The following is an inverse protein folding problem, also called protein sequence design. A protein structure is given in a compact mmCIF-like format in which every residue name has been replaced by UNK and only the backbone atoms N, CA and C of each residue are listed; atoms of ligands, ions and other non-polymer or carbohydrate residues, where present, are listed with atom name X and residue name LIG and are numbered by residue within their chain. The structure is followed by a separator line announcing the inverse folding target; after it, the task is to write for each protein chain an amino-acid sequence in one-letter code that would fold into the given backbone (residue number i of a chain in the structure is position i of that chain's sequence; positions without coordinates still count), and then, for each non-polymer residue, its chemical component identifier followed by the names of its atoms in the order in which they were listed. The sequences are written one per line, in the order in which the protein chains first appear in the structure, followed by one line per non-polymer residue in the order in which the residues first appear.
data_IF_753327639126
#
_entry.id   IF_753327639126
#
_cell.length_a   1.000
_cell.length_b   1.000
_cell.length_c   1.000
_cell.angle_alpha   90.00
_cell.angle_beta   90.00
_cell.angle_gamma   90.00
#
_symmetry.space_group_name_H-M   'P 1'
#
loop_
_entity.id
_entity.type
_entity.pdbx_description
1 polymer ?
#
# COMPACT_ATOMS: atom_id res chain seq x y z
N UNK A 1 17.08 14.74 -8.35
CA UNK A 1 15.88 14.36 -7.35
C UNK A 1 15.94 12.68 -6.76
N UNK A 2 16.22 12.67 -5.30
CA UNK A 2 16.54 11.78 -4.67
C UNK A 2 14.53 10.64 -4.49
N UNK A 3 14.71 9.69 -5.28
CA UNK A 3 12.89 9.50 -5.27
C UNK A 3 13.16 8.00 -4.32
N UNK A 4 12.31 8.19 -3.53
CA UNK A 4 12.76 6.71 -2.34
C UNK A 4 11.99 5.50 -2.32
N UNK A 5 10.35 6.02 -2.79
CA UNK A 5 9.38 4.90 -3.15
C UNK A 5 8.69 5.85 -4.63
N UNK A 6 8.14 5.14 -5.48
CA UNK A 6 7.06 5.71 -6.61
C UNK A 6 6.02 4.18 -6.35
N UNK A 7 5.07 4.92 -6.03
CA UNK A 7 3.84 4.22 -5.81
C UNK A 7 2.94 4.62 -7.08
N UNK A 8 2.93 3.45 -7.93
CA UNK A 8 2.00 3.77 -9.19
C UNK A 8 0.53 3.24 -8.81
N UNK A 9 -0.50 4.09 -8.71
CA UNK A 9 -2.02 3.65 -9.04
C UNK A 9 -2.85 3.63 -9.71
N UNK A 10 -3.49 1.94 -10.35
CA UNK A 10 -4.32 1.96 -11.63
C UNK A 10 -5.25 1.85 -11.11
N UNK A 11 -6.11 2.30 -12.10
CA UNK A 11 -7.70 2.03 -11.84
C UNK A 11 -8.49 0.38 -12.00
N UNK A 12 -8.96 -0.22 -10.82
CA UNK A 12 -9.38 -1.61 -11.15
C UNK A 12 -10.00 -1.77 -12.47
N UNK A 13 -11.22 -0.90 -12.67
CA UNK A 13 -11.87 -1.28 -13.90
C UNK A 13 -11.11 -1.34 -15.38
N UNK A 14 -9.80 -0.47 -15.59
CA UNK A 14 -9.31 -0.62 -16.56
C UNK A 14 -9.26 -1.24 -17.31
N UNK A 15 -9.29 -1.42 -18.82
CA UNK A 15 -8.91 -2.88 -19.37
C UNK A 15 -8.04 -2.68 -20.15
N UNK A 16 -7.10 -1.47 -20.29
CA UNK A 16 -5.76 -1.67 -20.89
C UNK A 16 -4.89 -1.04 -20.10
N UNK A 17 -3.92 -2.17 -20.38
CA UNK A 17 -2.38 -1.87 -19.07
C UNK A 17 -1.67 -1.90 -20.13
N UNK A 18 -1.57 -1.09 -21.27
CA UNK A 18 -0.56 -0.48 -22.25
C UNK A 18 0.31 0.90 -22.00
N UNK A 19 -0.97 1.66 -21.26
CA UNK A 19 -0.41 2.95 -20.74
C UNK A 19 0.29 2.76 -19.75
N UNK A 20 -0.12 2.08 -18.61
CA UNK A 20 0.57 2.06 -16.94
C UNK A 20 1.93 1.12 -17.23
N UNK A 21 1.61 0.16 -17.79
CA UNK A 21 3.10 -0.86 -18.17
C UNK A 21 4.05 0.27 -19.15
N UNK A 22 3.56 1.05 -19.99
CA UNK A 22 4.63 1.66 -20.75
C UNK A 22 5.46 2.79 -19.72
N UNK A 23 4.37 3.57 -19.03
CA UNK A 23 5.16 4.71 -18.10
C UNK A 23 6.09 3.68 -16.78
N UNK A 24 5.96 2.61 -16.38
CA UNK A 24 6.59 1.49 -15.59
C UNK A 24 7.78 1.15 -16.28
N UNK A 25 7.79 0.74 -17.47
CA UNK A 25 8.62 0.35 -17.83
C UNK A 25 10.08 1.09 -18.92
N UNK A 26 9.21 2.26 -19.21
CA UNK A 26 9.91 3.58 -20.30
C UNK A 26 10.20 4.92 -19.35
N UNK A 27 9.89 4.95 -18.17
CA UNK A 27 10.14 6.35 -17.43
C UNK A 27 9.91 5.90 -16.07
N UNK A 28 9.91 5.07 -15.05
CA UNK A 28 10.07 4.92 -13.80
C UNK A 28 10.95 4.27 -13.47
N UNK A 29 11.07 2.92 -14.39
CA UNK A 29 11.58 1.94 -13.97
C UNK A 29 13.51 2.30 -14.03
N UNK A 30 13.94 3.20 -15.31
CA UNK A 30 14.97 3.49 -15.69
C UNK A 30 14.89 4.63 -14.93
N UNK A 31 14.19 5.70 -14.44
CA UNK A 31 14.60 6.80 -13.40
C UNK A 31 14.77 6.19 -12.00
N UNK A 32 14.84 5.18 -11.59
CA UNK A 32 15.01 4.50 -10.60
C UNK A 32 16.23 3.69 -10.46
N UNK A 33 16.66 3.42 -11.60
CA UNK A 33 17.92 2.73 -11.42
C UNK A 33 18.28 1.55 -10.66
N UNK A 34 19.44 1.08 -10.21
CA UNK A 34 19.72 -0.10 -9.92
C UNK A 34 19.25 -1.19 -9.17
N UNK A 35 17.99 -0.24 -7.84
CA UNK A 35 17.17 -0.52 -6.78
C UNK A 35 15.73 -0.18 -7.17
N UNK A 36 15.36 -0.25 -8.33
CA UNK A 36 13.90 0.27 -8.80
C UNK A 36 12.89 -1.29 -8.34
N UNK A 37 13.69 -2.49 -7.82
CA UNK A 37 12.94 -3.28 -7.57
C UNK A 37 12.21 -3.16 -6.32
N UNK A 38 13.31 -2.41 -4.85
CA UNK A 38 12.58 -2.17 -4.39
C UNK A 38 12.18 -0.58 -3.57
N UNK A 39 11.82 -0.02 -4.98
CA UNK A 39 11.55 1.40 -4.60
C UNK A 39 9.91 2.17 -5.83
N UNK A 40 9.57 0.52 -6.20
CA UNK A 40 8.46 0.54 -6.82
C UNK A 40 7.06 -0.40 -6.34
N UNK A 41 6.40 0.35 -6.30
CA UNK A 41 5.11 -0.46 -5.83
C UNK A 41 3.85 0.09 -6.70
N UNK A 42 3.28 -1.29 -7.34
CA UNK A 42 2.21 -1.03 -8.13
C UNK A 42 0.97 -1.55 -7.18
N UNK A 43 -0.27 -0.63 -7.24
CA UNK A 43 -1.46 -1.02 -6.79
C UNK A 43 -2.56 -1.01 -7.28
N UNK A 44 -3.83 -1.53 -7.63
CA UNK A 44 -4.97 -1.44 -8.56
C UNK A 44 -6.13 -0.87 -7.38
N UNK A 45 -6.53 0.14 -7.48
CA UNK A 45 -7.63 1.11 -6.49
C UNK A 45 -9.14 0.03 -7.35
N UNK A 46 -10.30 0.83 -6.08
CA UNK A 46 -11.12 0.08 -6.92
C UNK A 46 -11.61 -1.42 -7.26
N UNK A 47 -10.79 -2.50 -6.25
CA UNK A 47 -11.29 -3.74 -6.56
C UNK A 47 -12.45 -4.04 -6.81
N UNK A 48 -13.33 -3.09 -6.26
CA UNK A 48 -14.71 -3.41 -5.95
C UNK A 48 -15.58 -3.08 -7.13
N UNK A 49 -14.81 -2.59 -7.89
CA UNK A 49 -15.96 -2.46 -9.19
C UNK A 49 -15.23 -2.47 -10.47
N UNK A 50 -14.21 -3.72 -10.00
CA UNK A 50 -13.18 -3.70 -11.02
C UNK A 50 -14.07 -4.48 -12.14
N UNK A 51 -14.61 -5.59 -11.89
CA UNK A 51 -15.59 -6.30 -12.94
C UNK A 51 -17.05 -5.44 -12.98
N UNK A 52 -17.23 -5.37 -14.04
CA UNK A 52 -18.37 -5.27 -14.66
C UNK A 52 -19.74 -6.25 -14.49
N UNK A 53 -20.45 -6.11 -13.46
CA UNK A 53 -22.07 -7.06 -12.72
C UNK A 53 -21.96 -7.16 -11.43
N UNK A 54 -23.17 -6.98 -11.34
CA UNK A 54 -23.72 -6.86 -9.84
C UNK A 54 -23.56 -7.91 -8.53
N UNK A 55 -22.73 -8.78 -8.99
CA UNK A 55 -22.05 -9.52 -8.23
C UNK A 55 -20.72 -9.51 -7.95
N UNK A 56 -19.96 -8.76 -8.49
CA UNK A 56 -18.24 -8.66 -8.44
C UNK A 56 -17.80 -8.77 -6.30
N UNK A 57 -18.88 -8.22 -5.72
CA UNK A 57 -18.27 -7.62 -4.76
C UNK A 57 -19.03 -8.41 -3.82
N UNK A 58 -18.54 -8.92 -2.70
CA UNK A 58 -19.33 -9.64 -1.61
C UNK A 58 -19.73 -8.37 -0.47
N UNK A 59 -20.69 -7.55 -0.32
CA UNK A 59 -20.26 -6.73 0.71
C UNK A 59 -20.68 -6.64 2.06
N UNK A 60 -21.31 -7.92 2.11
CA UNK A 60 -21.31 -8.22 3.90
C UNK A 60 -19.82 -8.98 4.77
N UNK A 61 -19.34 -9.66 3.75
CA UNK A 61 -17.50 -10.50 3.80
C UNK A 61 -16.58 -8.89 3.45
N UNK A 62 -17.30 -7.98 2.93
CA UNK A 62 -16.33 -7.18 2.22
C UNK A 62 -15.21 -7.56 1.36
N UNK A 63 -15.48 -8.45 0.60
CA UNK A 63 -14.28 -9.30 -0.13
C UNK A 63 -14.72 -9.78 -1.37
N UNK A 64 -14.03 -9.41 -2.39
CA UNK A 64 -14.26 -9.80 -3.90
C UNK A 64 -14.89 -11.51 -4.01
N UNK A 65 -15.94 -11.31 -4.86
CA UNK A 65 -16.93 -12.92 -4.87
C UNK A 65 -15.52 -13.92 -5.45
N UNK A 66 -15.23 -15.05 -5.92
CA UNK A 66 -14.73 -16.13 -6.65
C UNK A 66 -14.42 -15.65 -7.63
N UNK A 67 -15.06 -15.20 -8.56
CA UNK A 67 -15.12 -14.69 -9.90
C UNK A 67 -14.51 -12.94 -10.17
N UNK A 68 -14.85 -12.37 -8.93
CA UNK A 68 -13.84 -11.08 -8.56
C UNK A 68 -12.81 -11.29 -8.91
N UNK A 69 -12.12 -12.06 -7.38
CA UNK A 69 -10.83 -12.09 -7.14
C UNK A 69 -10.25 -12.92 -8.48
N UNK A 70 -10.96 -14.05 -8.69
CA UNK A 70 -9.92 -14.63 -10.22
C UNK A 70 -9.44 -13.39 -11.28
N UNK A 71 -10.72 -12.91 -11.68
CA UNK A 71 -10.37 -11.57 -12.43
C UNK A 71 -9.57 -10.90 -11.86
N UNK A 72 -9.50 -10.28 -10.76
CA UNK A 72 -7.99 -9.55 -10.48
C UNK A 72 -6.63 -9.90 -10.01
N UNK A 73 -6.58 -11.13 -9.90
CA UNK A 73 -5.65 -12.10 -9.91
C UNK A 73 -4.81 -12.35 -11.33
N UNK A 74 -5.94 -12.69 -12.50
CA UNK A 74 -5.41 -12.21 -13.39
C UNK A 74 -4.68 -11.17 -14.01
N UNK A 75 -5.61 -10.28 -13.92
CA UNK A 75 -5.28 -8.65 -14.14
C UNK A 75 -3.42 -8.25 -13.53
N UNK A 76 -3.09 -8.84 -12.02
CA UNK A 76 -1.71 -8.70 -11.04
C UNK A 76 -0.86 -9.97 -12.72
N UNK A 77 -1.36 -10.90 -12.86
CA UNK A 77 -0.24 -11.83 -13.24
C UNK A 77 0.51 -10.98 -14.81
N UNK A 78 -0.92 -10.84 -15.63
CA UNK A 78 -0.90 -9.77 -16.59
C UNK A 78 0.57 -8.64 -16.43
N UNK A 79 0.05 -7.91 -14.92
CA UNK A 79 1.05 -6.80 -14.60
C UNK A 79 2.13 -7.41 -14.81
N UNK A 80 2.34 -8.26 -14.13
CA UNK A 80 3.99 -9.02 -13.79
C UNK A 80 4.46 -9.59 -14.51
N UNK A 81 3.77 -9.84 -15.54
CA UNK A 81 4.67 -10.65 -16.92
C UNK A 81 5.14 -9.49 -17.71
N UNK A 82 4.36 -8.42 -18.12
CA UNK A 82 4.55 -7.30 -19.09
C UNK A 82 5.76 -6.22 -18.74
N UNK A 83 6.11 -6.23 -17.28
CA UNK A 83 6.69 -5.71 -16.47
C UNK A 83 8.13 -6.42 -16.31
N UNK A 84 7.91 -7.60 -16.29
CA UNK A 84 9.04 -8.57 -16.39
C UNK A 84 9.45 -8.93 -17.77
N UNK A 85 8.50 -8.86 -18.56
CA UNK A 85 9.16 -9.33 -19.93
C UNK A 85 9.86 -7.67 -20.56
N UNK A 86 9.71 -6.59 -20.40
CA UNK A 86 10.15 -5.70 -20.54
C UNK A 86 11.59 -5.09 -19.88
N UNK A 87 11.73 -5.68 -19.02
CA UNK A 87 12.89 -5.08 -17.96
C UNK A 87 13.26 -6.05 -16.80
N UNK A 88 12.90 -7.39 -17.27
CA UNK A 88 13.44 -8.34 -16.09
C UNK A 88 13.19 -8.10 -14.80
N UNK A 89 12.41 -6.71 -14.39
CA UNK A 89 11.98 -6.67 -13.09
C UNK A 89 11.09 -7.24 -12.52
N UNK A 90 11.36 -8.04 -11.39
CA UNK A 90 9.74 -8.84 -10.87
C UNK A 90 8.94 -7.85 -9.75
N UNK A 91 7.97 -7.37 -9.99
CA UNK A 91 6.94 -6.22 -9.28
C UNK A 91 6.07 -7.42 -8.34
N UNK A 92 5.44 -6.96 -7.47
CA UNK A 92 4.42 -7.73 -6.21
C UNK A 92 3.00 -6.71 -6.38
N UNK A 93 2.61 -6.51 -7.68
CA UNK A 93 1.13 -5.30 -7.35
C UNK A 93 0.38 -6.13 -6.08
N UNK A 94 -0.49 -5.42 -5.62
CA UNK A 94 -1.77 -5.62 -4.83
C UNK A 94 -3.14 -4.56 -5.71
N UNK A 95 -4.39 -5.30 -5.32
CA UNK A 95 -5.57 -4.84 -4.99
C UNK A 95 -6.08 -4.39 -4.12
N UNK A 96 -6.59 -3.38 -3.73
CA UNK A 96 -7.21 -2.86 -2.80
C UNK A 96 -8.04 -1.83 -2.68
N UNK A 97 -9.06 -1.60 -1.94
CA UNK A 97 -10.47 -0.63 -2.06
C UNK A 97 -9.65 0.47 -1.00
N UNK A 98 -10.01 1.55 -1.62
CA UNK A 98 -9.70 2.87 -0.63
C UNK A 98 -11.13 3.10 0.82
N UNK A 99 -12.16 2.88 -0.14
CA UNK A 99 -13.34 3.33 0.90
C UNK A 99 -14.08 4.53 0.94
N UNK A 100 -15.37 4.48 0.74
CA UNK A 100 -15.48 6.07 0.91
C UNK A 100 -16.96 5.90 1.62
N UNK A 101 -17.35 6.97 1.89
CA UNK A 101 -18.46 7.17 2.91
C UNK A 101 -19.15 8.59 1.87
N UNK A 102 -20.84 8.05 1.41
CA UNK A 102 -21.51 9.03 0.73
C UNK A 102 -22.99 8.97 1.83
N UNK A 103 -23.04 9.43 2.68
CA UNK A 103 -24.15 10.11 3.05
C UNK A 103 -24.92 8.51 3.42
N UNK A 104 -25.37 7.98 2.48
CA UNK A 104 -26.41 6.55 2.58
C UNK A 104 -25.34 5.50 2.05
N UNK A 105 -24.31 5.77 1.37
CA UNK A 105 -23.50 4.83 0.99
C UNK A 105 -22.38 4.21 1.61
N UNK A 106 -22.10 3.21 2.13
CA UNK A 106 -20.89 2.88 2.29
C UNK A 106 -19.97 1.88 2.08
N UNK A 107 -18.50 1.93 1.75
CA UNK A 107 -18.16 1.28 0.84
C UNK A 107 -16.90 1.29 1.98
N UNK A 108 -16.90 -0.06 2.93
CA UNK A 108 -15.53 -0.62 3.85
C UNK A 108 -14.13 -0.45 2.57
N UNK A 109 -13.07 0.30 3.52
CA UNK A 109 -11.79 -0.42 3.26
C UNK A 109 -11.44 -2.13 3.00
N UNK A 110 -10.57 -2.17 1.95
CA UNK A 110 -9.99 -3.95 2.02
C UNK A 110 -8.61 -3.58 1.26
N UNK A 111 -7.75 -4.21 1.79
CA UNK A 111 -6.11 -4.22 1.70
C UNK A 111 -5.64 -2.83 1.99
N UNK A 112 -6.27 -2.00 2.36
CA UNK A 112 -5.88 -0.50 3.02
C UNK A 112 -4.83 -0.60 3.48
N UNK A 113 -4.74 -1.61 4.44
CA UNK A 113 -3.84 -1.69 5.93
C UNK A 113 -2.67 -2.52 5.27
N UNK A 114 -2.95 -3.71 4.76
CA UNK A 114 -1.70 -3.97 3.79
C UNK A 114 -0.83 -3.12 2.84
N UNK A 115 -1.72 -2.53 1.95
CA UNK A 115 -0.83 -1.08 1.41
C UNK A 115 -0.15 -0.46 2.07
N UNK A 116 -0.75 -0.23 3.10
CA UNK A 116 0.21 1.29 4.11
C UNK A 116 1.45 -0.14 4.43
N UNK A 117 1.17 -1.11 5.07
CA UNK A 117 2.43 -1.93 5.33
C UNK A 117 3.41 -2.21 4.40
N UNK A 118 2.97 -2.20 3.05
CA UNK A 118 4.03 -2.41 1.90
C UNK A 118 5.16 -1.00 1.72
N UNK A 119 3.86 0.09 2.00
CA UNK A 119 4.61 1.31 1.35
C UNK A 119 5.67 1.81 2.70
N UNK A 120 4.84 1.37 3.55
CA UNK A 120 6.23 1.56 4.99
C UNK A 120 7.37 0.57 4.50
N UNK A 121 7.09 -0.79 4.34
CA UNK A 121 8.62 -1.61 3.91
C UNK A 121 9.50 -1.58 2.68
N UNK A 122 8.69 -0.70 1.92
CA UNK A 122 9.16 -0.18 0.37
C UNK A 122 10.10 0.99 0.79
N UNK A 123 9.57 1.81 2.05
CA UNK A 123 10.41 2.93 2.48
C UNK A 123 11.87 2.44 2.78
N UNK A 124 12.73 3.40 2.60
CA UNK A 124 14.54 3.08 3.89
C UNK A 124 14.15 3.30 4.92
N UNK A 125 14.88 2.75 5.88
CA UNK A 125 14.29 2.53 7.33
C UNK A 125 14.78 3.90 7.98
N UNK A 126 15.71 4.83 7.73
CA UNK A 126 15.95 6.08 8.00
C UNK A 126 14.66 6.69 7.84
N UNK A 127 14.29 6.23 6.77
CA UNK A 127 12.95 7.35 6.70
C UNK A 127 11.74 7.39 6.62
N UNK A 128 11.54 5.80 7.71
CA UNK A 128 10.15 5.28 7.61
C UNK A 128 9.67 6.48 9.16
N UNK A 129 10.71 7.11 10.07
CA UNK A 129 10.12 7.83 11.06
C UNK A 129 9.50 9.08 10.55
N UNK A 130 9.69 9.56 9.44
CA UNK A 130 9.14 10.86 8.59
C UNK A 130 7.51 10.27 8.18
N UNK A 131 7.39 8.91 7.76
CA UNK A 131 6.07 8.39 7.53
C UNK A 131 5.31 8.73 8.94
N UNK A 132 5.95 8.53 10.01
CA UNK A 132 5.62 8.05 11.45
C UNK A 132 4.58 9.27 11.74
N UNK A 133 5.45 10.22 11.35
CA UNK A 133 5.02 11.72 12.24
C UNK A 133 4.00 12.40 10.96
N UNK A 134 4.17 12.55 10.14
CA UNK A 134 3.51 13.46 9.36
C UNK A 134 2.17 12.90 8.13
N UNK A 135 1.95 11.26 8.19
CA UNK A 135 1.08 11.14 7.04
C UNK A 135 0.00 9.98 7.20
N UNK A 136 0.80 9.37 8.80
CA UNK A 136 -0.24 8.47 9.25
C UNK A 136 -1.19 8.75 10.22
N UNK A 137 -2.60 8.68 9.60
CA UNK A 137 -3.75 8.79 10.55
C UNK A 137 -3.57 8.14 11.70
N UNK A 138 -3.40 8.90 12.80
CA UNK A 138 -3.70 8.15 14.26
C UNK A 138 -5.17 7.55 14.49
N UNK A 139 -5.95 7.68 13.48
CA UNK A 139 -7.48 7.35 14.02
C UNK A 139 -7.01 5.94 13.06
N UNK A 140 -6.75 4.91 13.85
CA UNK A 140 -6.82 3.67 13.77
C UNK A 140 -8.35 3.07 13.13
N UNK A 141 -9.26 3.60 13.18
CA UNK A 141 -10.54 3.90 12.94
C UNK A 141 -10.45 4.04 11.20
N UNK A 142 -9.66 4.84 10.58
CA UNK A 142 -9.75 5.22 9.36
C UNK A 142 -8.96 4.40 8.45
N UNK A 143 -7.72 3.36 9.00
CA UNK A 143 -6.89 2.22 8.16
C UNK A 143 -7.94 0.76 8.93
N UNK A 144 -8.54 0.70 9.48
CA UNK A 144 -9.26 -0.99 9.68
C UNK A 144 -9.93 -1.19 8.46
N UNK A 145 -9.29 -2.45 7.52
CA UNK A 145 -10.11 -2.95 6.63
C UNK A 145 -10.33 -4.32 6.97
N UNK A 146 -11.47 -4.33 6.83
CA UNK A 146 -12.06 -5.83 7.23
C UNK A 146 -11.65 -7.33 6.78
N UNK A 147 -10.63 -7.22 5.69
CA UNK A 147 -9.70 -8.18 5.39
C UNK A 147 -9.31 -9.32 6.53
N UNK A 148 -9.18 -9.02 7.64
CA UNK A 148 -9.26 -9.71 8.84
C UNK A 148 -7.57 -11.01 8.48
N UNK A 149 -7.38 -11.01 7.96
CA UNK A 149 -6.53 -12.45 7.11
C UNK A 149 -4.94 -11.63 7.70
N UNK A 150 -4.74 -11.04 8.47
CA UNK A 150 -3.16 -10.51 8.95
C UNK A 150 -3.26 -9.04 9.64
N UNK A 151 -2.98 -9.34 10.60
CA UNK A 151 -2.50 -8.00 11.74
C UNK A 151 -0.89 -7.07 10.91
N UNK A 152 -1.93 -6.69 9.86
CA UNK A 152 -1.37 -5.70 9.14
C UNK A 152 -0.76 -4.34 10.20
N UNK A 153 -1.97 -4.14 10.38
CA UNK A 153 -1.21 -2.37 11.37
C UNK A 153 -0.47 -2.73 12.40
N UNK A 154 -0.27 -3.87 13.35
CA UNK A 154 0.47 -4.42 14.37
C UNK A 154 1.95 -4.01 13.20
N UNK A 155 2.06 -5.04 12.20
CA UNK A 155 3.44 -4.84 11.42
C UNK A 155 3.75 -4.06 11.05
N UNK A 156 2.71 -2.93 10.33
CA UNK A 156 3.40 -1.81 10.54
C UNK A 156 3.72 -0.98 11.22
N UNK A 157 3.53 -0.94 12.36
CA UNK A 157 4.25 -0.49 13.89
C UNK A 157 5.42 -0.78 14.24
N UNK A 158 5.38 -1.97 13.77
CA UNK A 158 6.87 -3.12 13.77
C UNK A 158 7.87 -2.22 13.20
N UNK A 159 7.05 -2.63 12.03
CA UNK A 159 8.59 -1.22 10.44
C UNK A 159 8.89 -0.52 10.91
N UNK A 160 7.88 0.29 11.57
CA UNK A 160 8.15 2.01 11.92
C UNK A 160 9.30 1.75 13.17
N UNK A 161 8.84 1.33 14.30
CA UNK A 161 9.63 1.15 15.30
C UNK A 161 11.18 0.45 15.44
N UNK A 162 11.25 -0.36 14.19
CA UNK A 162 12.84 -1.02 12.86
C UNK A 162 13.32 0.41 12.53
N UNK A 163 12.66 1.27 11.61
CA UNK A 163 13.21 2.53 11.65
C UNK A 163 14.05 3.42 12.16
N UNK A 164 13.00 3.46 13.54
CA UNK A 164 13.33 4.25 14.64
C UNK A 164 15.15 3.77 15.05
N UNK A 165 14.69 2.78 15.60
CA UNK A 165 15.54 1.90 16.22
C UNK A 165 17.09 1.89 15.63
N UNK A 166 17.19 2.10 14.60
CA UNK A 166 18.02 1.91 13.27
C UNK A 166 18.44 3.35 13.05
N UNK A 167 17.60 3.88 13.08
CA UNK A 167 17.81 5.88 12.87
C UNK A 167 18.75 6.46 14.26
N UNK A 168 18.48 6.12 15.62
CA UNK A 168 19.35 6.04 16.94
C UNK A 168 20.53 5.31 16.40
N UNK A 169 20.55 3.88 15.92
CA UNK A 169 22.13 3.39 16.00
C UNK A 169 22.86 4.43 15.08
N UNK A 170 22.33 4.62 14.10
CA UNK A 170 23.10 5.52 12.87
C UNK A 170 23.32 7.05 13.03
N UNK A 171 22.95 7.37 14.44
CA UNK A 171 23.43 9.00 14.86
C UNK A 171 22.76 10.32 14.26
N UNK A 172 21.21 9.51 13.36
CA UNK A 172 20.69 10.67 13.31
C UNK A 172 19.72 11.52 14.12
N UNK A 173 20.26 12.78 14.40
CA UNK A 173 19.82 13.72 15.28
C UNK A 173 17.80 13.85 15.11
N UNK A 174 17.41 12.48 15.97
CA UNK A 174 15.65 12.53 15.59
C UNK A 174 15.29 12.34 16.89
N UNK A 175 16.00 13.32 18.17
CA UNK A 175 16.13 13.11 19.27
C UNK A 175 14.58 13.77 19.97
N UNK A 176 14.10 14.08 19.06
CA UNK A 176 12.75 15.59 19.84
C UNK A 176 11.90 15.42 19.54
N UNK A 177 11.56 14.77 18.13
CA UNK A 177 9.59 14.34 17.62
C UNK A 177 9.59 13.01 18.10
N UNK A 178 10.28 12.30 18.14
CA UNK A 178 9.73 10.87 18.81
C UNK A 178 8.78 10.50 19.57
N UNK A 179 9.07 11.38 20.70
CA UNK A 179 7.97 11.11 22.24
C UNK A 179 6.82 11.65 22.19
N UNK A 180 6.43 12.17 20.99
CA UNK A 180 4.99 13.49 20.70
C UNK A 180 4.00 11.97 19.90
N UNK A 181 4.54 11.13 18.57
CA UNK A 181 3.96 10.43 18.09
C UNK A 181 3.71 8.80 18.93
N UNK A 182 4.33 8.62 19.57
CA UNK A 182 3.94 7.25 20.72
C UNK A 182 3.26 7.66 21.87
N UNK A 183 3.65 8.83 22.65
CA UNK A 183 3.19 8.99 24.09
C UNK A 183 1.83 9.14 24.30
N UNK A 184 1.11 9.00 23.27
CA UNK A 184 -0.79 9.45 23.56
C UNK A 184 -1.22 7.79 23.59
N UNK A 185 -0.88 6.93 23.69
CA UNK A 185 -0.94 5.12 23.59
C UNK A 185 -0.55 4.56 25.06
N UNK A 186 0.15 5.45 25.91
CA UNK A 186 0.14 4.94 26.97
C UNK A 186 -0.50 5.01 28.53
N UNK A 187 -1.20 6.00 28.19
CA UNK A 187 -1.57 6.61 29.83
C UNK A 187 -3.78 6.34 29.86
N UNK A 188 -3.74 4.98 30.76
CA UNK A 188 -5.18 4.53 31.14
C UNK A 188 -5.22 3.62 31.56
N UNK A 189 -3.97 2.94 32.44
CA UNK A 189 -4.44 1.91 33.79
C UNK A 189 -3.89 2.23 34.88
N UNK A 190 -4.87 2.84 35.65
CA UNK A 190 -4.87 3.30 37.30
C UNK A 190 -6.01 3.22 37.76
#
# INVERSE_FOLDING_TARGET
LLIDLVLVVIDGSTRDLGTATQLINELIIPSLGEKSNERILVAINQADVAMKGGNAWDRKLNSPTPESARFLNEKIASLKQRVFEATALAIEPIYYVAGYHDGKQQQRPYNLSKLLFLIVGHTPKNKRVILADSTLSTKTSTWLDDDRRSNYNQRTRDSLWEGIVDSIHNGAELGANIGLAFGSAGGAVG
#
